data_IF_894544324499
#
_entry.id   IF_894544324499
#
_cell.length_a   1.000
_cell.length_b   1.000
_cell.length_c   1.000
_cell.angle_alpha   90.00
_cell.angle_beta   90.00
_cell.angle_gamma   90.00
#
_symmetry.space_group_name_H-M   'P 1'
#
loop_
_entity.id
_entity.type
_entity.pdbx_description
1 polymer ?
#
# COMPACT_ATOMS: atom_id res chain seq x y z
N UNK A 1 -9.42 -9.06 -17.13
CA UNK A 1 -8.91 -9.83 -16.09
C UNK A 1 -9.78 -11.02 -15.45
N UNK A 2 -9.97 -12.38 -16.16
CA UNK A 2 -10.92 -13.04 -15.53
C UNK A 2 -9.85 -14.10 -14.68
N UNK A 3 -10.18 -14.52 -13.31
CA UNK A 3 -9.80 -15.13 -12.90
C UNK A 3 -10.20 -15.05 -11.20
N UNK A 4 -10.10 -16.10 -9.97
CA UNK A 4 -10.27 -16.23 -9.16
C UNK A 4 -9.33 -15.61 -8.24
N UNK A 5 -10.31 -14.25 -7.09
CA UNK A 5 -9.28 -13.47 -6.39
C UNK A 5 -9.11 -14.43 -4.86
N UNK A 6 -8.37 -14.65 -4.97
CA UNK A 6 -8.36 -14.90 -3.14
C UNK A 6 -7.95 -13.86 -2.35
N UNK A 7 -8.48 -14.22 -1.28
CA UNK A 7 -7.68 -12.53 -0.26
C UNK A 7 -7.81 -13.16 1.24
N UNK A 8 -6.52 -12.29 1.83
CA UNK A 8 -6.30 -12.49 3.48
C UNK A 8 -6.73 -11.49 4.02
N UNK A 9 -7.26 -11.22 4.97
CA UNK A 9 -7.43 -10.08 5.51
C UNK A 9 -6.02 -9.67 6.76
N UNK A 10 -6.08 -8.49 6.90
CA UNK A 10 -4.40 -8.45 8.21
C UNK A 10 -5.03 -7.00 9.08
N UNK A 11 -4.53 -7.22 9.99
CA UNK A 11 -4.42 -5.67 10.72
C UNK A 11 -3.08 -5.43 11.18
N UNK A 12 -2.72 -4.15 10.97
CA UNK A 12 -1.15 -3.54 11.47
C UNK A 12 -1.55 -3.04 12.55
N UNK A 13 -0.95 -3.27 13.31
CA UNK A 13 -1.00 -2.11 14.63
C UNK A 13 0.38 -0.87 14.62
N UNK A 14 0.20 0.01 14.80
CA UNK A 14 0.84 1.08 14.81
C UNK A 14 1.55 1.29 16.37
N UNK A 15 2.67 1.15 16.50
CA UNK A 15 3.48 1.13 17.48
C UNK A 15 3.79 2.30 17.88
N UNK A 16 3.11 3.39 17.33
CA UNK A 16 3.08 4.98 17.97
C UNK A 16 1.82 5.51 16.69
N UNK A 17 1.48 6.53 16.86
CA UNK A 17 0.55 7.57 16.60
C UNK A 17 1.07 8.16 15.25
N UNK A 18 0.29 7.61 14.25
CA UNK A 18 0.88 7.47 12.40
C UNK A 18 0.86 9.00 11.82
N UNK A 19 0.06 9.94 11.94
CA UNK A 19 -0.30 11.34 11.39
C UNK A 19 -1.42 12.06 12.38
N UNK A 20 -1.70 13.37 12.53
CA UNK A 20 -2.40 14.03 13.20
C UNK A 20 -3.61 13.51 12.79
N UNK A 21 -4.05 13.45 11.41
CA UNK A 21 -4.96 12.46 11.14
C UNK A 21 -5.65 11.03 11.11
N UNK A 22 -4.74 10.38 11.46
CA UNK A 22 -5.18 9.13 11.10
C UNK A 22 -5.83 8.78 12.55
N UNK A 23 -6.85 7.58 12.46
CA UNK A 23 -7.41 7.29 13.63
C UNK A 23 -6.84 6.39 14.49
N UNK A 24 -6.85 6.29 15.94
CA UNK A 24 -5.88 5.51 16.34
C UNK A 24 -6.75 4.23 16.42
N UNK A 25 -5.79 3.02 16.41
CA UNK A 25 -5.99 1.60 16.27
C UNK A 25 -5.31 0.88 15.02
N UNK A 26 -5.92 -0.79 14.99
CA UNK A 26 -5.22 -1.10 14.17
C UNK A 26 -5.75 -0.94 12.64
N UNK A 27 -4.67 -0.85 11.99
CA UNK A 27 -5.16 -0.75 10.03
C UNK A 27 -5.54 -1.93 9.73
N UNK A 28 -6.61 -1.89 9.33
CA UNK A 28 -7.22 -2.95 8.63
C UNK A 28 -6.84 -2.99 7.01
N UNK A 29 -6.43 -3.99 6.67
CA UNK A 29 -6.16 -4.48 5.04
C UNK A 29 -6.06 -6.13 4.43
N UNK A 30 -6.03 -6.05 3.20
CA UNK A 30 -6.00 -7.40 2.62
C UNK A 30 -4.98 -7.89 1.82
N UNK A 31 -4.63 -8.85 2.10
CA UNK A 31 -3.38 -9.65 0.90
C UNK A 31 -4.64 -9.83 -0.28
N UNK A 32 -4.39 -9.66 -1.56
CA UNK A 32 -5.20 -10.65 -2.55
C UNK A 32 -3.99 -11.07 -3.08
N UNK A 33 -4.28 -12.49 -4.16
CA UNK A 33 -3.93 -13.33 -5.12
C UNK A 33 -4.64 -13.64 -6.08
N UNK A 34 -3.86 -13.35 -7.41
CA UNK A 34 -4.38 -13.79 -8.51
C UNK A 34 -3.52 -14.17 -9.36
N UNK A 35 -3.62 -15.85 -9.87
CA UNK A 35 -2.60 -16.50 -10.26
C UNK A 35 -1.66 -16.38 -9.50
N UNK A 36 -0.61 -16.21 -10.39
CA UNK A 36 0.78 -16.19 -9.69
C UNK A 36 1.45 -14.80 -8.57
N UNK A 37 0.52 -14.30 -9.12
CA UNK A 37 0.91 -12.73 -8.13
C UNK A 37 0.03 -12.59 -6.97
N UNK A 38 0.73 -11.42 -6.28
CA UNK A 38 0.01 -10.99 -4.93
C UNK A 38 0.35 -9.15 -4.84
N UNK A 39 -0.63 -8.75 -4.48
CA UNK A 39 -0.84 -7.20 -3.82
C UNK A 39 -1.41 -7.08 -2.48
N UNK A 40 -1.63 -6.03 -2.11
CA UNK A 40 -2.39 -5.43 -1.14
C UNK A 40 -3.16 -4.59 -1.75
N UNK A 41 -4.95 -4.54 -0.45
CA UNK A 41 -5.72 -3.32 -0.29
C UNK A 41 -5.54 -3.14 1.00
N UNK A 42 -4.70 -1.88 0.68
CA UNK A 42 -4.71 -1.01 2.62
C UNK A 42 -5.38 0.47 2.00
N UNK A 43 -6.74 0.22 2.72
CA UNK A 43 -7.48 2.01 2.36
C UNK A 43 -7.47 2.78 3.37
N UNK A 44 -7.03 4.07 3.06
CA UNK A 44 -7.22 5.24 4.13
C UNK A 44 -8.25 6.01 4.27
N UNK A 45 -9.17 5.43 4.76
CA UNK A 45 -10.93 6.16 5.00
C UNK A 45 -10.45 7.29 5.06
N UNK A 46 -9.57 8.03 6.10
CA UNK A 46 -9.12 9.20 6.62
C UNK A 46 -8.60 10.36 5.56
N UNK A 47 -8.39 9.58 4.35
CA UNK A 47 -7.62 10.09 3.07
C UNK A 47 -9.35 10.14 1.66
N UNK A 48 -9.81 9.83 2.07
CA UNK A 48 -11.00 9.12 1.30
C UNK A 48 -11.44 7.95 0.82
N UNK A 49 -10.47 6.68 0.58
CA UNK A 49 -10.65 5.73 0.64
C UNK A 49 -12.00 5.25 1.26
N UNK A 50 -12.80 4.31 0.14
CA UNK A 50 -13.83 3.05 0.57
C UNK A 50 -13.62 2.41 2.32
N UNK A 51 -14.08 2.16 3.10
CA UNK A 51 -13.37 1.03 3.96
C UNK A 51 -13.47 0.07 3.20
N UNK A 52 -12.34 -0.98 4.00
CA UNK A 52 -11.53 -2.47 3.42
C UNK A 52 -13.30 -3.36 2.99
N UNK A 53 -14.14 -2.95 3.71
CA UNK A 53 -15.37 -4.16 3.62
C UNK A 53 -15.71 -3.86 2.23
N UNK A 54 -16.04 -2.56 2.11
CA UNK A 54 -16.92 -1.60 1.22
C UNK A 54 -16.18 -2.27 -0.64
N UNK A 55 -14.21 -2.02 0.02
CA UNK A 55 -12.75 -2.71 -1.12
C UNK A 55 -13.36 -3.69 -1.29
N UNK A 56 -13.63 -4.59 -0.78
CA UNK A 56 -13.69 -6.27 -0.79
C UNK A 56 -15.35 -6.84 -1.70
N UNK A 57 -16.34 -5.92 -1.07
CA UNK A 57 -17.61 -6.11 -1.49
C UNK A 57 -17.76 -5.26 -3.16
N UNK A 58 -16.92 -4.37 -3.53
CA UNK A 58 -16.96 -3.75 -4.54
C UNK A 58 -16.09 -4.56 -5.77
N UNK A 59 -14.91 -4.72 -5.53
CA UNK A 59 -14.04 -6.29 -6.08
C UNK A 59 -15.00 -7.51 -6.11
N UNK A 60 -15.36 -8.18 -5.19
CA UNK A 60 -16.61 -9.47 -5.35
C UNK A 60 -17.61 -9.13 -6.45
N UNK A 61 -18.33 -7.95 -6.83
CA UNK A 61 -18.99 -7.74 -7.72
C UNK A 61 -18.30 -7.81 -9.44
N UNK A 62 -16.79 -7.88 -9.18
CA UNK A 62 -16.35 -7.83 -10.54
C UNK A 62 -16.04 -6.29 -10.85
N UNK A 63 -16.24 -5.35 -9.87
CA UNK A 63 -16.03 -3.79 -9.74
C UNK A 63 -15.10 -3.45 -9.30
N UNK A 64 -14.58 -2.96 -9.81
CA UNK A 64 -13.47 -1.58 -8.80
C UNK A 64 -13.50 -0.32 -8.39
N UNK A 65 -12.41 0.02 -7.65
CA UNK A 65 -12.47 1.39 -6.70
C UNK A 65 -11.17 1.46 -7.64
N UNK A 66 -10.61 3.14 -7.55
CA UNK A 66 -9.60 3.34 -7.64
C UNK A 66 -8.67 2.70 -7.25
N UNK A 67 -8.56 2.07 -6.01
CA UNK A 67 -7.22 1.07 -4.96
C UNK A 67 -7.61 0.13 -5.46
N UNK A 68 -8.31 -0.66 -5.93
CA UNK A 68 -8.67 -2.15 -6.02
C UNK A 68 -8.00 -2.45 -7.76
N UNK A 69 -8.50 -1.18 -8.25
CA UNK A 69 -8.01 -1.38 -9.71
C UNK A 69 -6.53 -1.62 -9.51
N UNK A 70 -5.68 -0.67 -9.18
CA UNK A 70 -4.08 -0.39 -8.49
C UNK A 70 -3.63 -1.88 -8.13
N UNK A 71 -4.22 -2.21 -7.02
CA UNK A 71 -4.15 -3.24 -6.57
C UNK A 71 -4.09 -4.74 -7.38
N UNK A 72 -5.17 -4.61 -8.41
CA UNK A 72 -4.83 -5.73 -9.67
C UNK A 72 -3.49 -5.38 -11.23
N UNK A 73 -3.57 -4.61 -10.74
CA UNK A 73 -2.35 -3.45 -11.49
C UNK A 73 -0.93 -4.43 -11.04
N UNK A 74 -0.92 -4.04 -9.78
CA UNK A 74 0.51 -4.40 -9.39
C UNK A 74 0.22 -5.99 -8.70
N UNK A 75 -0.84 -6.67 -8.99
CA UNK A 75 -0.56 -8.45 -8.94
C UNK A 75 -0.38 -8.83 -10.09
N UNK A 76 -0.83 -8.04 -11.11
CA UNK A 76 -0.19 -8.66 -12.57
C UNK A 76 1.42 -8.97 -12.88
N UNK A 77 1.85 -7.17 -12.35
CA UNK A 77 3.38 -6.99 -12.22
C UNK A 77 3.95 -8.02 -11.47
N UNK A 78 3.23 -8.40 -10.36
CA UNK A 78 4.74 -9.21 -9.76
C UNK A 78 3.99 -10.66 -10.31
N UNK A 79 3.20 -11.15 -10.68
CA UNK A 79 3.10 -12.21 -11.33
C UNK A 79 3.78 -12.12 -12.70
N UNK A 80 3.93 -11.43 -13.62
CA UNK A 80 5.02 -11.32 -14.66
C UNK A 80 6.64 -10.93 -13.93
N UNK A 81 7.19 -10.79 -13.30
CA UNK A 81 8.27 -10.38 -12.72
C UNK A 81 8.27 -12.22 -11.88
N UNK A 82 7.81 -12.65 -11.61
CA UNK A 82 7.87 -14.12 -10.74
C UNK A 82 8.03 -15.25 -12.06
N UNK A 83 7.66 -14.91 -13.04
CA UNK A 83 7.12 -15.87 -14.11
C UNK A 83 8.83 -16.00 -14.62
N UNK A 84 9.29 -14.71 -14.41
CA UNK A 84 10.58 -14.42 -14.86
C UNK A 84 11.81 -14.74 -14.15
N UNK A 85 11.50 -15.11 -13.03
CA UNK A 85 12.78 -15.43 -11.94
C UNK A 85 13.38 -14.30 -11.39
N UNK A 86 12.77 -12.83 -11.57
CA UNK A 86 13.26 -11.75 -11.43
C UNK A 86 12.45 -10.91 -10.33
N UNK A 87 13.31 -9.97 -9.57
CA UNK A 87 12.82 -8.95 -8.42
C UNK A 87 12.14 -7.85 -9.38
N UNK A 88 11.22 -6.98 -8.65
CA UNK A 88 10.68 -6.09 -9.35
C UNK A 88 11.73 -4.98 -8.98
N UNK A 89 12.30 -5.26 -8.12
CA UNK A 89 13.50 -4.03 -7.47
C UNK A 89 14.76 -4.03 -8.42
N UNK A 90 14.55 -4.99 -9.04
CA UNK A 90 15.96 -5.68 -10.22
C UNK A 90 16.32 -4.42 -11.03
N UNK A 91 17.68 -3.87 -11.04
CA UNK A 91 18.09 -2.63 -12.04
C UNK A 91 17.45 -1.14 -11.08
N UNK A 92 16.86 -0.78 -9.97
CA UNK A 92 16.29 0.01 -9.36
C UNK A 92 17.03 0.65 -8.38
N UNK A 93 17.39 1.60 -8.19
CA UNK A 93 18.34 2.52 -7.24
C UNK A 93 16.88 2.90 -6.62
N UNK A 94 17.06 2.82 -4.97
CA UNK A 94 16.26 3.15 -4.24
C UNK A 94 16.59 4.07 -3.41
N UNK A 95 16.66 5.41 -3.57
CA UNK A 95 16.75 6.58 -2.74
C UNK A 95 16.90 6.30 -1.22
N UNK A 96 17.58 7.01 -0.28
CA UNK A 96 17.47 7.19 0.88
C UNK A 96 16.78 8.70 1.22
N UNK A 97 15.22 8.27 1.28
CA UNK A 97 14.11 9.30 1.02
C UNK A 97 13.06 9.53 1.63
N UNK A 98 12.98 8.33 2.88
CA UNK A 98 12.05 8.20 3.73
C UNK A 98 12.72 7.43 5.21
N UNK A 99 12.62 8.93 6.33
CA UNK A 99 12.68 8.21 7.90
C UNK A 99 11.66 8.78 7.92
N UNK A 100 10.68 7.82 8.77
CA UNK A 100 9.63 8.75 9.42
C UNK A 100 10.02 8.57 10.95
N UNK A 101 11.09 8.76 11.63
CA UNK A 101 11.24 8.95 12.75
C UNK A 101 11.65 10.54 13.40
N UNK A 102 12.13 10.90 13.99
CA UNK A 102 13.00 12.05 14.82
C UNK A 102 14.48 12.08 14.50
N UNK A 103 15.13 10.65 14.37
CA UNK A 103 16.55 10.96 14.37
C UNK A 103 17.08 10.09 13.18
N UNK A 104 17.10 10.90 12.25
CA UNK A 104 17.38 10.34 10.49
C UNK A 104 19.20 9.64 10.36
N UNK A 105 19.05 8.39 10.05
CA UNK A 105 20.47 8.20 9.90
C UNK A 105 20.98 8.85 9.08
N UNK A 106 22.62 8.77 8.99
CA UNK A 106 23.10 9.33 8.15
C UNK A 106 23.35 8.70 6.72
N UNK A 107 22.77 10.07 5.74
CA UNK A 107 23.03 9.78 4.31
C UNK A 107 21.14 10.11 4.09
N UNK A 108 20.50 10.03 4.68
CA UNK A 108 19.12 10.76 4.80
C UNK A 108 19.37 12.45 4.11
N UNK A 109 19.16 12.45 3.07
CA UNK A 109 19.33 14.62 2.61
C UNK A 109 18.40 15.31 2.51
N UNK A 110 17.47 14.35 2.18
CA UNK A 110 16.32 14.83 2.20
C UNK A 110 14.67 14.27 3.30
N UNK A 111 14.18 15.62 3.96
CA UNK A 111 12.66 15.10 4.86
C UNK A 111 11.86 15.91 4.11
N UNK A 112 10.18 14.87 4.36
CA UNK A 112 9.26 15.13 3.95
C UNK A 112 8.75 15.73 5.45
N UNK A 113 8.47 16.95 5.14
CA UNK A 113 7.10 17.68 6.35
C UNK A 113 6.09 17.51 6.23
N UNK A 114 5.18 17.15 6.73
CA UNK A 114 3.53 17.23 6.62
C UNK A 114 3.00 18.34 7.17
N UNK A 115 2.77 19.51 6.78
CA UNK A 115 2.09 21.07 6.34
C UNK A 115 3.30 21.78 6.83
N UNK A 116 3.60 22.66 5.79
CA UNK A 116 4.06 23.72 6.05
C UNK A 116 3.22 25.47 5.65
N UNK A 117 2.68 25.98 6.61
CA UNK A 117 2.24 26.71 6.69
C UNK A 117 3.39 28.34 6.14
N UNK A 118 4.73 27.98 6.27
CA UNK A 118 5.99 28.47 5.64
C UNK A 118 7.35 27.18 6.42
N UNK A 119 8.34 27.48 4.83
CA UNK A 119 9.62 26.90 5.06
C UNK A 119 10.74 27.81 6.24
N UNK A 120 11.27 27.71 6.86
CA UNK A 120 11.96 28.58 7.83
C UNK A 120 12.65 29.29 6.80
#
# INVERSE_FOLDING_TARGET
MSGVIWYSEYDLQPRRALSALAAPGPRRGALIRIGGGFADIHPWPEFGDAPLDAQIATLARGQTTPLTRRSLEMAALDAQARDRGVSLFEGVSIPESHWPGDDPPPGFDTVKLKSIERLP
#
